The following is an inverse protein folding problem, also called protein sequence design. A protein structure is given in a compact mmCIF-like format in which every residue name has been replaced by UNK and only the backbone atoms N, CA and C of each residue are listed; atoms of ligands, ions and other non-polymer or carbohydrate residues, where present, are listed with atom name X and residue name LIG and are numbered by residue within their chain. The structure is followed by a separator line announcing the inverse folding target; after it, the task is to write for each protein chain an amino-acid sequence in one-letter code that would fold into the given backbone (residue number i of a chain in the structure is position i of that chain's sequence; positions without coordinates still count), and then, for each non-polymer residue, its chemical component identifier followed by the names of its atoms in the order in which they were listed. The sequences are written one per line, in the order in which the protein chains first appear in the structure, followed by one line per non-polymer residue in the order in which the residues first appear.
data_IF_792696534960
#
_entry.id   IF_792696534960
#
_cell.length_a   1.000
_cell.length_b   1.000
_cell.length_c   1.000
_cell.angle_alpha   90.00
_cell.angle_beta   90.00
_cell.angle_gamma   90.00
#
_symmetry.space_group_name_H-M   'P 1'
#
loop_
_entity.id
_entity.type
_entity.pdbx_description
1 polymer ?
#
# COMPACT_ATOMS: atom_id res chain seq x y z
N UNK A 1 13.88 -20.64 -4.19
CA UNK A 1 13.95 -19.99 -2.97
C UNK A 1 13.58 -18.97 -3.49
N UNK A 2 12.29 -18.43 -3.47
CA UNK A 2 11.80 -16.83 -3.46
C UNK A 2 13.09 -15.71 -3.09
N UNK A 3 12.76 -14.96 -3.93
CA UNK A 3 13.84 -13.45 -3.69
C UNK A 3 14.05 -12.75 -2.68
N UNK A 4 12.63 -13.13 -1.79
CA UNK A 4 12.00 -12.11 -0.01
C UNK A 4 12.63 -13.40 1.09
N UNK A 5 13.02 -14.29 0.85
CA UNK A 5 12.91 -15.35 2.02
C UNK A 5 14.28 -14.67 2.96
N UNK A 6 13.37 -14.93 3.99
CA UNK A 6 14.19 -14.41 5.07
C UNK A 6 13.84 -12.86 5.83
N UNK A 7 13.54 -12.03 4.63
CA UNK A 7 12.76 -10.95 4.61
C UNK A 7 11.49 -10.61 5.52
N UNK A 8 11.81 -9.60 6.73
CA UNK A 8 10.58 -9.42 7.39
C UNK A 8 9.73 -8.07 6.97
N UNK A 9 8.05 -8.49 7.03
CA UNK A 9 7.30 -7.85 6.13
C UNK A 9 6.36 -7.30 6.95
N UNK A 10 5.70 -5.69 7.28
CA UNK A 10 4.45 -5.55 7.55
C UNK A 10 3.46 -4.74 6.59
N UNK A 11 2.70 -5.22 5.95
CA UNK A 11 1.76 -4.91 5.31
C UNK A 11 0.35 -4.09 6.22
N UNK A 12 0.09 -3.01 5.94
CA UNK A 12 -0.92 -2.16 7.08
C UNK A 12 -2.20 -2.36 6.15
N UNK A 13 -3.04 -2.87 6.77
CA UNK A 13 -4.60 -2.73 5.95
C UNK A 13 -4.85 -4.10 5.32
N UNK A 14 -4.51 -5.44 5.13
CA UNK A 14 -4.27 -6.21 4.65
C UNK A 14 -5.26 -7.63 4.90
N UNK A 15 -6.46 -7.10 5.30
CA UNK A 15 -7.38 -8.26 5.11
C UNK A 15 -8.62 -8.55 3.68
N UNK A 16 -8.16 -7.82 2.91
CA UNK A 16 -8.52 -7.43 1.44
C UNK A 16 -8.27 -6.59 0.78
N UNK A 17 -8.56 -6.31 -0.71
CA UNK A 17 -8.13 -5.15 -1.57
C UNK A 17 -6.65 -5.43 -2.09
N UNK A 18 -5.69 -4.21 -2.39
CA UNK A 18 -4.83 -3.87 -2.57
C UNK A 18 -3.41 -4.24 -1.80
N UNK A 19 -3.74 -4.11 -0.36
CA UNK A 19 -3.07 -4.51 1.26
C UNK A 19 -2.87 -5.98 0.85
N UNK A 20 -4.14 -6.90 0.88
CA UNK A 20 -3.97 -8.68 0.77
C UNK A 20 -3.30 -8.56 -0.38
N UNK A 21 -3.67 -8.35 -1.87
CA UNK A 21 -2.39 -8.50 -2.99
C UNK A 21 -1.18 -8.41 -2.89
N UNK A 22 -0.96 -7.32 -1.58
CA UNK A 22 0.85 -6.73 -2.15
C UNK A 22 1.11 -8.13 -0.89
N UNK A 23 0.63 -8.01 0.18
CA UNK A 23 0.85 -9.25 1.26
C UNK A 23 0.95 -10.59 0.63
N UNK A 24 0.00 -11.30 -0.36
CA UNK A 24 0.07 -12.24 -0.82
C UNK A 24 1.49 -12.49 -2.42
N UNK A 25 1.78 -11.16 -2.79
CA UNK A 25 2.42 -11.16 -3.90
C UNK A 25 3.98 -11.32 -3.34
N UNK A 26 4.41 -10.40 -2.11
CA UNK A 26 5.45 -10.87 -0.78
C UNK A 26 5.75 -11.56 -0.39
N UNK A 27 4.55 -12.60 -0.20
CA UNK A 27 4.77 -13.74 0.35
C UNK A 27 5.18 -15.00 -0.46
N UNK A 28 4.46 -14.82 -1.33
CA UNK A 28 4.62 -15.73 -2.75
C UNK A 28 6.63 -15.64 -2.90
N UNK A 29 7.44 -14.71 -2.89
CA UNK A 29 8.64 -14.62 -3.13
C UNK A 29 9.20 -15.23 -1.60
N UNK A 30 9.01 -15.48 -0.92
CA UNK A 30 9.21 -15.91 0.71
C UNK A 30 9.52 -15.22 1.50
N UNK A 31 8.54 -14.50 1.51
CA UNK A 31 8.86 -13.38 3.10
C UNK A 31 8.09 -13.74 3.90
N UNK A 32 8.22 -13.44 5.09
CA UNK A 32 7.87 -13.60 6.56
C UNK A 32 6.95 -12.05 6.78
N UNK A 33 5.37 -12.01 6.79
CA UNK A 33 5.05 -10.77 6.16
C UNK A 33 3.48 -11.09 7.15
N UNK A 34 3.56 -10.23 8.21
CA UNK A 34 2.61 -9.70 8.92
C UNK A 34 1.50 -8.94 8.53
N UNK A 35 0.49 -9.49 8.30
CA UNK A 35 -0.87 -9.00 7.84
C UNK A 35 -1.44 -8.52 8.39
N UNK A 36 -2.14 -7.21 8.29
CA UNK A 36 -2.45 -6.40 9.46
C UNK A 36 -3.63 -5.99 9.04
N UNK A 37 -4.95 -5.61 10.24
CA UNK A 37 -6.30 -5.14 9.87
C UNK A 37 -7.26 -5.41 11.08
N UNK A 38 -8.72 -4.87 10.73
CA UNK A 38 -9.74 -5.29 12.23
C UNK A 38 -10.22 -6.01 11.78
N UNK A 39 -10.84 -6.60 10.81
CA UNK A 39 -11.41 -7.81 10.34
C UNK A 39 -10.89 -8.94 10.48
N UNK A 40 -11.07 -10.30 11.63
CA UNK A 40 -10.61 -11.22 12.00
C UNK A 40 -11.29 -12.10 11.46
N UNK A 41 -12.54 -11.98 11.89
CA UNK A 41 -14.15 -13.00 11.36
C UNK A 41 -14.85 -12.62 10.12
N UNK A 42 -15.09 -13.94 9.17
CA UNK A 42 -14.99 -13.91 7.89
C UNK A 42 -16.84 -13.11 8.33
N UNK A 43 -17.38 -12.44 7.42
CA UNK A 43 -18.63 -11.95 7.38
C UNK A 43 -18.97 -10.90 8.40
N UNK A 44 -17.70 -10.43 9.10
CA UNK A 44 -17.82 -9.38 10.08
C UNK A 44 -18.06 -7.39 9.81
N UNK A 45 -17.66 -7.70 8.07
CA UNK A 45 -17.68 -6.69 7.16
C UNK A 45 -18.54 -6.78 5.73
N UNK A 46 -18.96 -5.87 5.14
CA UNK A 46 -19.66 -6.06 4.30
C UNK A 46 -18.64 -6.31 3.02
N UNK A 47 -17.97 -6.25 2.30
CA UNK A 47 -16.32 -6.52 1.99
C UNK A 47 -15.95 -7.92 2.53
N UNK A 48 -15.48 -8.86 1.46
CA UNK A 48 -15.04 -10.06 2.12
C UNK A 48 -13.60 -10.07 2.28
N UNK A 49 -12.80 -11.01 3.16
CA UNK A 49 -11.58 -10.78 3.20
C UNK A 49 -11.46 -10.53 4.93
N UNK A 50 -10.59 -11.33 5.54
CA UNK A 50 -10.11 -11.69 7.01
C UNK A 50 -8.51 -11.58 7.08
N UNK A 51 -7.70 -11.35 8.31
CA UNK A 51 -5.95 -11.14 8.35
C UNK A 51 -6.12 -12.41 8.12
N UNK A 52 -6.79 -13.54 9.09
CA UNK A 52 -6.46 -14.79 9.13
C UNK A 52 -6.59 -15.26 7.56
N UNK A 53 -7.45 -15.12 6.62
CA UNK A 53 -7.59 -16.00 5.41
C UNK A 53 -6.09 -15.53 4.72
N UNK A 54 -5.86 -14.28 4.84
CA UNK A 54 -4.64 -13.75 3.85
C UNK A 54 -3.29 -14.04 4.34
N UNK A 55 -3.42 -14.76 5.62
CA UNK A 55 -1.84 -14.88 6.37
C UNK A 55 -2.09 -16.32 5.71
N UNK A 56 -2.66 -17.13 6.23
CA UNK A 56 -2.82 -18.55 5.66
C UNK A 56 -2.97 -18.50 4.13
N UNK A 57 -3.21 -17.92 3.46
CA UNK A 57 -2.64 -17.88 1.93
C UNK A 57 -1.73 -17.50 1.35
N UNK A 58 -1.20 -16.93 2.47
CA UNK A 58 0.36 -16.33 2.42
C UNK A 58 1.48 -17.77 2.35
N UNK A 59 0.53 -18.56 3.47
CA UNK A 59 1.57 -19.50 3.88
C UNK A 59 1.54 -20.96 3.08
N UNK A 60 0.00 -21.03 2.47
CA UNK A 60 0.05 -21.77 1.17
C UNK A 60 0.72 -21.31 -0.20
N UNK A 61 0.96 -20.40 -0.48
CA UNK A 61 2.19 -19.92 -1.47
C UNK A 61 3.54 -19.99 -0.93
N UNK A 62 3.91 -20.79 0.23
CA UNK A 62 5.31 -20.94 0.46
C UNK A 62 6.26 -19.45 1.11
N UNK A 63 5.29 -18.17 1.42
CA UNK A 63 6.12 -17.36 2.54
C UNK A 63 5.12 -18.06 4.07
N UNK A 64 5.57 -16.98 4.84
CA UNK A 64 5.14 -16.80 6.20
C UNK A 64 4.24 -16.19 6.85
N UNK A 65 2.95 -16.16 6.82
CA UNK A 65 1.94 -15.29 6.67
C UNK A 65 1.69 -15.21 8.84
N UNK A 66 1.81 -14.16 9.34
CA UNK A 66 0.75 -13.99 10.51
C UNK A 66 -0.13 -12.81 10.59
N UNK A 67 -0.98 -13.16 10.96
CA UNK A 67 -2.22 -12.38 11.33
C UNK A 67 -2.14 -11.39 12.37
N UNK A 68 -2.47 -10.05 12.49
CA UNK A 68 -2.52 -9.43 13.59
C UNK A 68 -3.80 -8.23 13.26
N UNK A 69 -4.64 -8.63 14.43
CA UNK A 69 -5.46 -7.84 14.63
C UNK A 69 -5.26 -6.14 15.16
N UNK A 70 -5.09 -5.32 14.12
CA UNK A 70 -4.94 -3.98 14.56
C UNK A 70 -6.42 -2.97 14.07
N UNK A 71 -6.28 -2.16 14.97
CA UNK A 71 -7.58 -0.79 14.07
C UNK A 71 -5.95 0.58 14.17
N UNK A 72 -5.77 0.56 12.94
CA UNK A 72 -4.35 1.48 12.80
C UNK A 72 -4.92 2.78 13.28
N UNK A 73 -6.20 2.99 13.82
CA UNK A 73 -6.47 4.69 14.24
C UNK A 73 -6.24 4.62 15.58
N UNK A 74 -6.04 3.40 16.40
CA UNK A 74 -5.12 3.10 17.92
C UNK A 74 -3.78 3.33 17.81
N UNK A 75 -2.88 3.73 18.05
CA UNK A 75 -1.82 3.82 18.31
C UNK A 75 -1.26 3.28 19.26
N UNK A 76 -1.72 2.71 20.50
CA UNK A 76 -1.05 1.64 20.78
C UNK A 76 -1.51 0.31 20.24
N UNK A 77 -2.28 -0.04 19.73
CA UNK A 77 -2.25 -1.24 19.17
C UNK A 77 -1.32 -1.32 17.93
N UNK A 78 -0.84 -0.04 17.41
CA UNK A 78 0.38 -0.14 16.14
C UNK A 78 1.59 -0.46 17.21
N UNK A 79 1.68 0.07 18.28
CA UNK A 79 2.93 0.16 19.02
C UNK A 79 3.26 -1.70 19.54
N UNK A 80 1.81 -2.29 19.67
CA UNK A 80 2.07 -3.60 20.49
C UNK A 80 2.65 -4.26 18.86
N UNK A 81 2.13 -4.10 17.78
CA UNK A 81 2.00 -4.77 16.93
C UNK A 81 4.07 -4.84 15.92
N UNK A 82 4.32 -3.48 16.64
CA UNK A 82 5.76 -3.34 16.29
C UNK A 82 6.68 -3.92 16.73
N UNK A 83 6.40 -4.15 18.41
CA UNK A 83 6.86 -4.42 19.72
C UNK A 83 6.80 -6.32 19.58
N UNK A 84 5.45 -6.78 18.87
CA UNK A 84 5.93 -7.76 18.15
C UNK A 84 6.45 -8.27 17.09
N UNK A 85 6.68 -7.72 16.31
CA UNK A 85 7.58 -8.33 14.95
C UNK A 85 8.91 -8.17 16.13
N UNK A 86 9.72 -7.13 16.72
CA UNK A 86 10.94 -7.17 17.28
C UNK A 86 11.17 -7.99 17.99
N UNK A 87 10.21 -8.48 18.72
CA UNK A 87 9.92 -9.39 19.66
C UNK A 87 10.17 -10.84 18.59
N UNK A 88 9.43 -11.02 17.86
CA UNK A 88 9.71 -12.63 17.23
C UNK A 88 11.17 -12.54 15.76
N UNK A 89 10.85 -11.16 15.56
CA UNK A 89 11.79 -11.27 14.58
C UNK A 89 13.40 -10.76 14.64
N UNK A 90 13.47 -9.85 15.44
CA UNK A 90 14.19 -8.93 15.89
C UNK A 90 14.37 -8.00 14.51
N UNK A 91 13.90 -7.75 13.69
CA UNK A 91 14.30 -7.21 12.27
C UNK A 91 13.04 -6.53 11.52
N UNK A 92 13.14 -5.40 10.86
CA UNK A 92 11.92 -5.20 9.81
C UNK A 92 12.97 -5.11 8.65
N UNK A 93 12.36 -5.47 7.30
CA UNK A 93 12.92 -5.08 6.55
C UNK A 93 12.18 -4.30 5.33
N UNK A 94 10.94 -4.07 5.34
CA UNK A 94 9.67 -3.46 4.76
C UNK A 94 8.59 -3.34 5.19
N UNK A 95 8.42 -1.82 5.22
CA UNK A 95 7.19 -1.62 5.80
C UNK A 95 5.98 -0.82 4.20
N UNK A 96 5.13 -1.63 4.32
CA UNK A 96 3.74 -1.09 3.37
C UNK A 96 2.97 -0.63 3.92
N UNK A 97 2.74 0.90 4.21
CA UNK A 97 1.63 1.80 4.14
C UNK A 97 0.64 1.93 3.57
N UNK A 98 -0.61 0.81 3.74
CA UNK A 98 -1.48 1.13 2.48
C UNK A 98 -3.01 0.91 3.79
N UNK A 99 -2.83 0.82 4.67
CA UNK A 99 -4.13 1.16 6.08
C UNK A 99 -4.71 2.57 5.31
N UNK A 100 -5.93 2.72 4.98
CA UNK A 100 -6.96 3.70 4.80
C UNK A 100 -8.35 3.71 4.96
N UNK A 101 -8.93 4.56 5.40
CA UNK A 101 -10.24 4.53 5.90
C UNK A 101 -10.71 5.08 4.37
N UNK A 102 -11.55 4.48 3.80
CA UNK A 102 -12.82 4.28 3.04
C UNK A 102 -14.30 4.84 3.27
N UNK A 103 -14.60 6.00 3.28
CA UNK A 103 -16.16 6.02 3.51
C UNK A 103 -16.85 5.60 2.00
N UNK A 104 -18.52 5.37 2.39
CA UNK A 104 -19.05 4.51 1.55
C UNK A 104 -19.48 5.67 0.48
N UNK A 105 -19.48 6.93 1.03
CA UNK A 105 -19.57 7.66 0.13
C UNK A 105 -19.18 8.33 -0.71
N UNK A 106 -17.60 8.01 -0.64
CA UNK A 106 -16.20 8.46 -1.70
C UNK A 106 -16.25 8.78 -3.13
N UNK A 107 -17.32 8.22 -3.57
CA UNK A 107 -17.06 8.41 -5.03
C UNK A 107 -18.37 8.47 -4.80
N UNK A 108 -19.60 9.27 -4.40
CA UNK A 108 -20.32 10.11 -4.47
C UNK A 108 -20.04 11.36 -5.24
N UNK A 109 -21.25 11.74 -6.49
CA UNK A 109 -20.68 13.31 -7.03
C UNK A 109 -21.23 14.43 -6.39
N UNK A 110 -20.82 14.52 -5.11
CA UNK A 110 -21.43 15.60 -3.77
C UNK A 110 -20.31 16.52 -3.82
N UNK A 111 -19.92 18.08 -3.63
CA UNK A 111 -19.33 18.63 -3.57
C UNK A 111 -19.00 18.77 -2.06
N UNK A 112 -17.80 19.01 -1.08
CA UNK A 112 -17.07 18.59 0.06
C UNK A 112 -17.92 19.49 0.85
N UNK A 113 -18.56 20.69 0.89
CA UNK A 113 -19.19 21.04 1.83
C UNK A 113 -21.14 20.63 2.17
N UNK A 114 -20.88 19.36 1.04
CA UNK A 114 -22.14 18.34 1.42
C UNK A 114 -22.02 16.77 1.61
N UNK A 115 -20.69 17.10 1.86
CA UNK A 115 -20.14 15.71 2.34
C UNK A 115 -19.88 15.81 4.21
N UNK A 116 -20.27 14.25 4.57
CA UNK A 116 -20.20 14.04 5.80
C UNK A 116 -18.86 14.80 6.28
N UNK A 117 -18.97 15.70 7.47
CA UNK A 117 -17.61 15.74 8.27
C UNK A 117 -16.74 14.74 8.66
N UNK A 118 -17.25 13.82 9.23
CA UNK A 118 -16.35 12.14 9.17
C UNK A 118 -15.51 11.52 8.63
N UNK A 119 -16.21 11.97 7.23
CA UNK A 119 -15.02 11.99 6.01
C UNK A 119 -13.35 12.77 6.21
N UNK A 120 -13.50 13.21 7.15
CA UNK A 120 -11.71 13.24 8.17
C UNK A 120 -11.64 12.16 8.71
N UNK A 121 -12.17 11.32 8.50
CA UNK A 121 -11.84 10.25 9.70
C UNK A 121 -10.16 9.41 8.59
N UNK A 122 -10.52 9.96 7.40
CA UNK A 122 -9.14 9.50 6.27
C UNK A 122 -8.07 9.77 6.87
N UNK A 123 -8.15 10.94 7.46
CA UNK A 123 -7.11 11.71 7.84
C UNK A 123 -6.43 10.99 9.09
N UNK A 124 -7.46 10.01 9.63
CA UNK A 124 -6.53 9.20 10.84
C UNK A 124 -6.08 7.92 10.44
N UNK A 125 -6.76 7.19 9.54
CA UNK A 125 -6.13 5.97 8.77
C UNK A 125 -5.73 6.33 7.87
N UNK A 126 -5.23 7.34 7.17
CA UNK A 126 -4.67 7.55 5.83
C UNK A 126 -3.40 8.33 5.71
N UNK A 127 -3.14 9.37 6.85
CA UNK A 127 -1.81 10.07 7.03
C UNK A 127 -1.57 9.77 8.43
N UNK A 128 -2.47 9.63 9.90
CA UNK A 128 -1.51 9.92 10.86
C UNK A 128 -1.64 8.27 11.12
N UNK A 129 -2.26 7.65 10.57
CA UNK A 129 -1.69 5.40 10.81
C UNK A 129 -0.17 5.54 9.65
N UNK A 130 -0.16 6.02 8.94
CA UNK A 130 1.20 5.73 8.10
C UNK A 130 2.01 6.42 8.97
N UNK A 131 2.27 7.53 9.52
CA UNK A 131 3.16 8.57 10.09
C UNK A 131 3.48 6.87 11.79
N UNK A 132 2.48 7.11 12.31
CA UNK A 132 2.58 6.39 13.30
C UNK A 132 3.34 4.77 13.33
N UNK A 133 2.62 4.23 11.81
CA UNK A 133 3.62 3.11 11.36
C UNK A 133 4.94 3.14 11.17
N UNK A 134 5.48 3.81 10.36
CA UNK A 134 6.38 4.33 9.97
C UNK A 134 7.68 4.82 10.80
N UNK A 135 6.85 5.55 12.24
CA UNK A 135 7.70 6.18 13.13
C UNK A 135 8.13 4.91 14.32
N UNK A 136 7.42 4.08 14.26
CA UNK A 136 7.95 2.57 15.20
C UNK A 136 8.68 1.59 14.00
N UNK A 137 8.44 1.27 12.88
CA UNK A 137 9.66 0.48 12.01
C UNK A 137 10.61 1.34 12.07
N UNK A 138 10.94 2.79 11.71
CA UNK A 138 12.13 3.37 11.69
C UNK A 138 12.36 2.88 13.18
N UNK A 139 12.38 2.93 14.18
CA UNK A 139 13.26 2.43 15.05
C UNK A 139 13.42 0.81 15.58
N UNK A 140 13.08 0.36 14.70
CA UNK A 140 13.30 -1.09 14.19
C UNK A 140 14.82 -1.09 13.37
N UNK A 141 14.53 -0.40 12.03
CA UNK A 141 15.13 -0.47 11.32
C UNK A 141 16.69 0.96 11.21
N UNK A 142 16.25 1.67 11.76
CA UNK A 142 17.59 2.98 12.25
C UNK A 142 18.50 1.98 12.94
N UNK A 143 18.41 1.28 14.13
CA UNK A 143 19.51 0.57 14.50
C UNK A 143 20.00 -0.53 13.49
N UNK A 144 19.32 -1.32 12.89
CA UNK A 144 19.86 -1.86 11.45
C UNK A 144 20.09 -1.75 10.33
N UNK A 145 19.83 -0.75 10.13
CA UNK A 145 21.26 0.37 8.84
C UNK A 145 20.52 -0.33 7.95
N UNK A 146 19.10 -0.31 7.71
CA UNK A 146 18.49 -0.81 6.31
C UNK A 146 17.06 -1.10 6.40
N UNK A 147 15.98 -1.08 5.46
CA UNK A 147 14.60 -1.36 5.43
C UNK A 147 14.43 0.20 4.36
N UNK A 148 12.87 -0.52 4.33
CA UNK A 148 12.28 0.00 2.97
C UNK A 148 11.55 0.29 3.69
N UNK A 149 10.59 1.62 3.40
CA UNK A 149 9.16 1.86 3.88
C UNK A 149 8.23 2.68 2.22
N UNK A 150 7.44 1.86 2.10
CA UNK A 150 6.23 2.48 0.92
C UNK A 150 5.11 2.93 1.35
N UNK A 151 4.88 3.83 0.86
CA UNK A 151 3.56 4.33 1.43
C UNK A 151 2.58 4.39 -0.06
N UNK A 152 1.40 3.83 -0.23
CA UNK A 152 0.81 3.25 -1.22
C UNK A 152 -0.19 4.35 -1.09
N UNK A 153 -0.12 5.73 -2.51
CA UNK A 153 -0.89 6.50 -2.64
C UNK A 153 -1.50 6.64 -3.69
N UNK A 154 -1.59 7.46 -4.89
CA UNK A 154 -2.19 7.95 -6.19
C UNK A 154 -2.09 8.75 -6.86
N UNK A 155 -2.65 8.83 -8.13
CA UNK A 155 -2.60 10.26 -8.87
C UNK A 155 -3.65 11.38 -8.26
N UNK A 156 -4.69 11.00 -7.48
CA UNK A 156 -5.76 11.74 -6.70
C UNK A 156 -4.68 12.88 -6.00
N UNK A 157 -3.76 12.56 -5.60
CA UNK A 157 -2.43 13.55 -4.92
C UNK A 157 -2.22 14.71 -5.76
N UNK A 158 -2.86 14.60 -6.98
CA UNK A 158 -2.63 16.07 -7.71
C UNK A 158 -3.70 16.43 -9.18
N UNK A 159 -4.30 15.79 -9.09
CA UNK A 159 -5.42 15.47 -9.56
C UNK A 159 -6.79 15.45 -8.74
N UNK A 160 -7.96 15.72 -8.85
CA UNK A 160 -9.04 15.77 -7.98
C UNK A 160 -10.01 14.83 -9.09
N UNK A 161 -10.19 13.55 -8.00
CA UNK A 161 -10.84 12.51 -8.56
C UNK A 161 -12.21 12.42 -7.01
N UNK A 162 -11.89 12.41 -6.14
CA UNK A 162 -12.85 11.94 -5.07
C UNK A 162 -13.24 12.86 -3.81
N UNK A 163 -12.71 13.72 -4.16
CA UNK A 163 -13.04 15.48 -3.34
C UNK A 163 -11.95 15.71 -2.30
N UNK A 164 -11.96 16.43 -1.84
CA UNK A 164 -10.87 17.46 -1.29
C UNK A 164 -9.94 16.73 0.01
N UNK A 165 -10.81 15.83 0.70
CA UNK A 165 -10.10 15.45 1.74
C UNK A 165 -9.33 14.07 1.31
N UNK A 166 -9.87 13.48 0.27
CA UNK A 166 -8.99 11.77 -0.28
C UNK A 166 -7.78 12.15 -1.06
N UNK A 167 -7.96 13.38 -2.02
CA UNK A 167 -6.72 14.13 -2.24
C UNK A 167 -5.40 15.24 -1.76
N UNK A 168 -6.44 15.39 -0.73
CA UNK A 168 -5.17 16.00 0.96
C UNK A 168 -4.53 15.22 1.46
N UNK A 169 -5.06 13.99 1.95
CA UNK A 169 -4.44 12.39 2.46
C UNK A 169 -3.69 11.81 1.87
N UNK A 170 -3.42 11.67 0.07
CA UNK A 170 -2.79 11.28 -0.45
C UNK A 170 -1.64 12.30 -1.08
N UNK A 171 -1.59 13.47 -0.94
CA UNK A 171 -0.60 14.83 -1.39
C UNK A 171 0.10 14.78 0.18
N UNK A 172 -0.50 14.36 1.38
CA UNK A 172 0.33 14.54 2.83
C UNK A 172 0.81 13.28 2.57
N UNK A 173 0.74 12.10 2.31
CA UNK A 173 1.57 10.87 2.09
C UNK A 173 2.58 10.56 1.29
N UNK A 174 2.74 11.64 0.09
CA UNK A 174 3.38 11.80 -0.93
C UNK A 174 4.90 12.65 -0.41
N UNK A 175 4.17 13.59 0.07
CA UNK A 175 4.91 14.73 1.05
C UNK A 175 5.93 14.06 2.25
N UNK A 176 5.01 13.28 3.13
CA UNK A 176 5.60 12.15 4.24
C UNK A 176 6.89 11.36 3.55
N UNK A 177 6.57 10.77 2.90
CA UNK A 177 7.26 9.92 2.42
C UNK A 177 8.70 10.61 1.82
N UNK A 178 8.47 11.71 0.93
CA UNK A 178 9.62 12.51 1.09
C UNK A 178 10.30 13.12 1.91
N UNK A 179 9.68 13.49 2.93
CA UNK A 179 10.04 14.00 4.13
C UNK A 179 11.30 12.71 4.84
N UNK A 180 10.46 12.14 5.33
CA UNK A 180 11.22 10.69 6.05
C UNK A 180 12.49 10.24 5.29
N UNK A 181 12.68 10.65 3.85
CA UNK A 181 13.95 10.00 3.06
C UNK A 181 14.72 10.90 3.52
N UNK A 182 14.34 11.78 3.90
CA UNK A 182 15.51 12.88 4.45
C UNK A 182 15.91 12.22 5.78
N UNK A 183 15.88 12.19 6.44
CA UNK A 183 15.67 11.68 7.98
C UNK A 183 16.40 10.49 8.15
N UNK A 184 15.67 9.34 7.02
CA UNK A 184 16.56 8.20 7.25
C UNK A 184 17.48 8.04 5.75
N UNK A 185 18.01 8.94 5.28
CA UNK A 185 19.44 8.29 4.33
C UNK A 185 20.28 8.03 4.89
N UNK A 186 20.56 8.87 6.18
CA UNK A 186 22.08 8.45 7.12
C UNK A 186 22.05 7.42 7.53
N UNK A 187 20.81 6.52 7.51
CA UNK A 187 20.92 4.97 8.18
C UNK A 187 20.84 4.08 7.18
N UNK A 188 20.57 4.43 5.94
CA UNK A 188 21.13 3.59 4.69
C UNK A 188 19.28 3.32 4.45
N UNK A 189 18.22 3.67 4.79
CA UNK A 189 16.38 3.19 4.66
C UNK A 189 16.11 4.27 3.62
N UNK A 190 15.63 3.48 2.83
CA UNK A 190 15.03 4.25 1.44
C UNK A 190 13.23 4.81 1.83
N UNK A 191 12.84 5.58 1.71
CA UNK A 191 11.18 5.83 1.87
C UNK A 191 10.96 6.68 0.54
N UNK A 192 9.33 6.11 0.22
CA UNK A 192 8.84 5.98 -1.06
C UNK A 192 7.17 6.23 -0.95
N UNK A 193 7.00 6.56 -1.90
CA UNK A 193 5.61 6.74 -3.13
C UNK A 193 5.18 5.99 -3.99
N UNK A 194 4.43 5.20 -4.09
CA UNK A 194 4.33 4.78 -4.98
C UNK A 194 2.62 5.11 -5.46
N UNK A 195 1.90 5.27 -6.81
CA UNK A 195 0.90 6.00 -6.70
C UNK A 195 0.48 4.60 -7.61
N UNK A 196 -1.01 4.34 -7.19
CA UNK A 196 -1.57 3.06 -7.72
C UNK A 196 -2.53 3.49 -8.83
N UNK A 197 -2.56 3.02 -10.35
CA UNK A 197 -3.81 3.13 -11.01
C UNK A 197 -5.20 2.90 -10.19
N UNK A 198 -5.76 2.41 -11.61
CA UNK A 198 -7.13 1.20 -10.94
C UNK A 198 -6.72 -0.36 -11.07
N UNK A 199 -7.08 -0.43 -9.33
CA UNK A 199 -6.85 -1.79 -9.17
C UNK A 199 -8.21 -2.57 -9.31
N UNK A 200 -8.57 -3.46 -9.07
CA UNK A 200 -9.45 -4.37 -9.29
C UNK A 200 -9.79 -5.57 -7.97
N UNK A 201 -10.32 -4.63 -6.96
CA UNK A 201 -10.07 -4.97 -5.89
C UNK A 201 -11.97 -5.39 -5.17
N UNK A 202 -12.06 -6.07 -4.52
CA UNK A 202 -13.52 -6.18 -3.91
C UNK A 202 -14.44 -5.08 -3.64
N UNK A 203 -14.10 -3.89 -3.82
CA UNK A 203 -14.94 -2.52 -3.46
C UNK A 203 -14.81 -2.34 -4.99
N UNK A 204 -13.80 -2.14 -5.82
CA UNK A 204 -13.72 -1.59 -6.91
C UNK A 204 -15.09 -2.20 -7.87
N UNK A 205 -14.85 -3.89 -7.82
CA UNK A 205 -15.61 -4.42 -8.30
C UNK A 205 -17.35 -4.94 -8.22
N UNK A 206 -17.32 -4.35 -6.75
CA UNK A 206 -18.31 -3.84 -6.56
C UNK A 206 -19.46 -2.63 -7.05
N UNK A 207 -18.75 -1.14 -6.92
CA UNK A 207 -18.67 -0.04 -7.64
C UNK A 207 -18.81 -0.01 -9.35
N UNK A 208 -18.12 -0.99 -9.35
CA UNK A 208 -18.16 -1.45 -11.07
C UNK A 208 -19.66 -1.99 -11.37
N UNK A 209 -19.90 -2.95 -10.26
CA UNK A 209 -20.96 -3.32 -11.17
C UNK A 209 -22.09 -3.00 -11.20
N UNK A 210 -22.15 -1.76 -10.00
CA UNK A 210 -23.36 -0.53 -9.90
C UNK A 210 -23.54 0.65 -10.51
N UNK A 211 -22.02 0.76 -11.78
CA UNK A 211 -22.29 1.71 -12.74
C UNK A 211 -21.61 1.10 -14.34
N UNK A 212 -22.84 0.83 -14.75
CA UNK A 212 -22.90 0.32 -16.31
C UNK A 212 -21.82 0.97 -17.32
N UNK A 213 -21.32 2.32 -16.82
CA UNK A 213 -20.89 3.12 -17.93
C UNK A 213 -18.99 3.08 -17.81
N UNK A 214 -18.62 2.72 -16.52
CA UNK A 214 -17.64 2.61 -15.95
C UNK A 214 -17.10 1.29 -15.96
N UNK A 215 -17.84 0.00 -15.82
CA UNK A 215 -18.04 -1.16 -16.70
C UNK A 215 -17.55 -1.08 -18.08
N UNK A 216 -18.43 -0.50 -18.58
CA UNK A 216 -18.43 -0.45 -20.39
C UNK A 216 -16.70 -0.16 -20.70
N UNK A 217 -16.29 1.13 -20.24
CA UNK A 217 -14.66 1.65 -20.06
C UNK A 217 -13.99 0.25 -19.81
N UNK A 218 -13.80 -0.56 -18.50
CA UNK A 218 -13.09 -2.09 -17.95
C UNK A 218 -13.13 -2.98 -19.12
N UNK A 219 -14.65 -2.76 -19.95
CA UNK A 219 -14.10 -4.08 -20.36
C UNK A 219 -13.92 -3.41 -21.71
N UNK A 220 -13.86 -2.25 -22.47
CA UNK A 220 -13.46 -1.78 -23.76
C UNK A 220 -11.85 -1.46 -23.80
N UNK A 221 -11.40 -1.15 -22.54
CA UNK A 221 -10.09 -1.04 -22.42
C UNK A 221 -9.32 -2.38 -21.10
N UNK A 222 -9.67 -3.13 -21.41
CA UNK A 222 -8.99 -4.21 -20.62
C UNK A 222 -7.55 -4.20 -19.43
N UNK A 223 -7.09 -3.17 -20.60
CA UNK A 223 -5.68 -2.96 -19.66
C UNK A 223 -5.06 -1.36 -18.72
N UNK A 224 -6.77 -0.66 -18.09
CA UNK A 224 -7.29 0.03 -17.63
C UNK A 224 -6.64 -0.46 -16.32
N UNK A 225 -6.95 -1.18 -16.12
CA UNK A 225 -6.65 -1.89 -14.48
C UNK A 225 -5.22 -2.74 -14.18
N UNK A 226 -5.17 -3.05 -13.05
CA UNK A 226 -4.07 -4.28 -12.61
C UNK A 226 -5.17 -5.03 -11.62
N UNK A 227 -4.14 -6.05 -11.20
CA UNK A 227 -4.54 -7.21 -10.16
C UNK A 227 -4.21 -6.54 -8.58
N UNK A 228 -4.67 -6.92 -7.56
CA UNK A 228 -4.24 -6.32 -6.51
C UNK A 228 -2.89 -6.92 -6.14
N UNK A 229 -2.29 -7.85 -6.98
CA UNK A 229 -1.16 -8.49 -6.16
C UNK A 229 -0.04 -7.26 -7.14
N UNK A 230 -0.01 -6.64 -8.13
CA UNK A 230 0.55 -6.30 -9.22
C UNK A 230 1.59 -5.45 -8.33
N UNK A 231 1.14 -4.34 -7.56
CA UNK A 231 1.92 -3.74 -6.95
C UNK A 231 2.96 -4.13 -5.69
N UNK A 232 2.51 -5.40 -5.39
CA UNK A 232 3.36 -6.07 -4.37
C UNK A 232 4.25 -6.90 -5.12
N UNK A 233 4.01 -6.99 -6.64
CA UNK A 233 5.32 -7.41 -7.04
C UNK A 233 6.19 -6.70 -7.61
N UNK A 234 5.87 -5.54 -7.40
CA UNK A 234 6.75 -3.95 -8.10
C UNK A 234 7.62 -4.06 -6.86
N UNK A 235 6.76 -3.81 -5.59
CA UNK A 235 7.16 -3.49 -4.51
C UNK A 235 8.32 -4.61 -3.82
N UNK A 236 8.44 -6.16 -4.44
CA UNK A 236 9.19 -7.12 -4.47
C UNK A 236 11.03 -6.66 -5.21
N UNK A 237 10.08 -6.31 -6.72
CA UNK A 237 11.56 -6.02 -7.38
C UNK A 237 12.04 -4.51 -6.21
N UNK A 238 11.17 -3.88 -6.26
CA UNK A 238 12.04 -2.84 -5.01
C UNK A 238 13.07 -2.97 -3.98
N UNK A 239 12.43 -3.89 -3.38
CA UNK A 239 13.20 -4.54 -2.23
C UNK A 239 14.25 -5.60 -2.27
N UNK A 240 14.50 -5.79 -4.20
CA UNK A 240 15.53 -6.18 -4.28
C UNK A 240 16.84 -5.54 -4.98
N UNK A 241 16.46 -4.17 -5.16
CA UNK A 241 17.29 -3.14 -5.97
C UNK A 241 18.40 -2.60 -4.85
N UNK A 242 19.81 -3.44 -4.92
CA UNK A 242 21.18 -2.83 -4.46
C UNK A 242 20.90 -0.97 -4.30
N UNK A 243 20.46 -0.54 -5.16
CA UNK A 243 20.34 0.63 -5.91
C UNK A 243 19.42 1.03 -5.34
N UNK A 244 18.42 0.81 -4.20
CA UNK A 244 16.99 1.51 -3.85
C UNK A 244 17.01 2.63 -3.41
N UNK A 245 18.09 3.14 -2.66
CA UNK A 245 18.59 4.40 -2.27
C UNK A 245 18.50 5.36 -3.18
N UNK A 246 18.69 5.27 -4.15
CA UNK A 246 18.75 6.33 -5.48
C UNK A 246 17.23 6.32 -5.55
N UNK A 247 16.23 5.74 -5.25
CA UNK A 247 14.64 5.87 -5.44
C UNK A 247 13.69 6.58 -3.97
N UNK A 248 14.92 6.85 -3.31
CA UNK A 248 14.48 7.58 -2.01
C UNK A 248 14.01 9.32 -1.85
N UNK A 249 13.00 8.65 -1.49
CA UNK A 249 12.53 10.10 -1.31
C UNK A 249 11.62 10.37 -2.81
N UNK A 250 11.09 10.12 -3.34
CA UNK A 250 10.31 10.05 -4.43
C UNK A 250 8.97 9.24 -4.80
N UNK A 251 8.02 9.67 -5.29
CA UNK A 251 6.82 9.62 -6.03
C UNK A 251 7.11 9.02 -7.51
N UNK A 252 6.36 7.81 -7.27
CA UNK A 252 6.45 6.86 -8.57
C UNK A 252 5.14 6.23 -9.11
N UNK A 253 4.76 6.57 -10.40
CA UNK A 253 3.54 5.51 -10.75
C UNK A 253 4.21 4.32 -10.91
N UNK A 254 3.44 3.32 -10.35
CA UNK A 254 3.76 1.62 -9.97
C UNK A 254 3.54 1.52 -11.46
N UNK A 255 3.00 1.51 -12.44
CA UNK A 255 3.17 0.87 -13.96
C UNK A 255 4.66 1.24 -14.38
N UNK A 256 5.43 2.42 -14.31
CA UNK A 256 6.27 3.07 -14.50
C UNK A 256 7.38 2.12 -14.15
N UNK A 257 7.43 2.03 -12.92
CA UNK A 257 8.77 1.06 -11.96
C UNK A 257 8.30 -0.14 -12.23
N UNK A 258 7.32 -0.82 -12.53
CA UNK A 258 7.00 -2.21 -13.28
C UNK A 258 7.84 -2.47 -14.33
N UNK A 259 7.62 -1.36 -15.40
CA UNK A 259 8.06 -1.04 -16.80
C UNK A 259 9.96 -1.27 -16.10
N UNK A 260 10.73 -0.65 -15.76
CA UNK A 260 11.96 -0.48 -15.12
C UNK A 260 12.88 -2.19 -14.59
N UNK A 261 12.02 -2.32 -13.91
CA UNK A 261 12.19 -3.84 -13.50
C UNK A 261 11.66 -4.56 -14.21
N UNK A 262 10.85 -4.73 -15.59
CA UNK A 262 10.25 -5.51 -15.95
C UNK A 262 9.68 -7.12 -15.77
N UNK A 263 8.71 -6.04 -14.59
CA UNK A 263 7.39 -6.73 -14.17
C UNK A 263 5.94 -6.64 -14.72
N UNK A 264 5.68 -7.64 -14.53
CA UNK A 264 4.21 -7.85 -15.32
C UNK A 264 3.28 -8.22 -14.27
N UNK A 265 1.56 -8.28 -14.34
CA UNK A 265 0.63 -8.31 -13.57
C UNK A 265 0.82 -10.05 -13.58
N UNK A 266 -0.04 -10.51 -13.12
CA UNK A 266 0.24 -11.87 -12.77
C UNK A 266 -0.74 -12.99 -14.10
N UNK A 267 -1.13 -11.93 -14.74
CA UNK A 267 -1.69 -12.49 -16.23
C UNK A 267 -0.46 -12.30 -17.11
N UNK A 268 0.81 -11.92 -16.35
CA UNK A 268 1.44 -11.29 -17.74
C UNK A 268 1.71 -10.38 -18.46
N UNK A 269 -0.08 -9.07 -18.34
CA UNK A 269 0.23 -8.12 -18.61
C UNK A 269 1.40 -6.78 -17.82
N UNK A 270 1.48 -6.20 -19.30
CA UNK A 270 2.33 -5.06 -19.35
C UNK A 270 1.15 -3.81 -18.54
N UNK A 271 1.19 -3.30 -17.30
CA UNK A 271 0.27 -2.10 -17.16
C UNK A 271 0.62 -1.07 -17.84
N UNK A 272 0.02 0.05 -18.58
CA UNK A 272 0.42 1.13 -18.77
C UNK A 272 0.46 2.54 -17.24
N UNK A 273 1.35 3.32 -17.72
CA UNK A 273 0.97 4.47 -17.35
C UNK A 273 -0.24 5.45 -17.76
N UNK A 274 -0.37 5.89 -17.04
CA UNK A 274 -1.70 6.77 -16.43
C UNK A 274 -1.40 8.00 -16.89
N UNK A 275 0.11 9.06 -16.91
CA UNK A 275 0.77 9.42 -16.44
C UNK A 275 0.18 10.63 -17.46
N UNK A 276 0.00 10.64 -18.84
CA UNK A 276 -0.49 11.59 -19.70
C UNK A 276 -1.97 11.94 -19.02
N UNK A 277 -2.91 10.76 -18.54
CA UNK A 277 -4.25 11.35 -18.66
C UNK A 277 -4.59 11.95 -17.25
N UNK A 278 -3.40 11.26 -16.13
CA UNK A 278 -4.01 11.60 -14.55
C UNK A 278 -3.25 12.39 -13.80
N UNK A 279 -1.80 13.15 -14.58
CA UNK A 279 -1.11 13.87 -13.92
C UNK A 279 0.44 12.90 -13.79
N UNK A 280 1.50 13.87 -13.19
CA UNK A 280 2.69 13.56 -12.84
C UNK A 280 2.87 13.63 -11.43
N UNK A 281 3.57 12.84 -10.83
CA UNK A 281 4.44 13.06 -9.65
C UNK A 281 5.18 14.24 -9.55
N UNK A 282 5.27 14.67 -8.08
CA UNK A 282 6.14 15.88 -8.74
C UNK A 282 7.41 15.97 -7.39
N UNK A 283 7.29 14.73 -6.72
CA UNK A 283 8.57 14.54 -5.79
C UNK A 283 9.21 13.29 -6.48
N UNK A 284 10.87 13.85 -6.46
CA UNK A 284 12.05 13.22 -7.10
C UNK A 284 12.57 12.96 -6.03
N UNK A 285 13.71 11.92 -6.25
CA UNK A 285 14.57 10.99 -4.99
C UNK A 285 15.00 12.74 -4.77
N UNK A 286 15.64 11.91 -3.26
CA UNK A 286 16.91 12.85 -3.07
C UNK A 286 17.60 13.02 -3.02
N UNK A 287 18.51 12.03 -3.75
CA UNK A 287 19.64 11.11 -4.14
C UNK A 287 21.07 11.77 -3.70
#
# INVERSE_FOLDING_TARGET
MGSLTGRVVVVTGASRGIGKGMALALGAEGAFVYVTGRTTTPGSHPLPGTVGETAAEITRRGGTGVAVAVDHANDAQVAVLFDQVRQEQGRLDILVNNAFSIPEDLTEPRPFWEKPLSNWEMVDVGVRSNFTAAWHAAKIMVPQKSGLIVAISGYVGVTYTYGVVFGTCKSAVDRMARDMAVELQPHNIASLSLWQGLTFTERANRNLARNPEMKKLTVTNPLIGCSPEFPGRVIAALAMDPDIMRRSGGTFITAEVAQDYGVTDVDGKVIPSLRAERGAPIWRPIA
#
